data_IF_246048034232
#
_entry.id   IF_246048034232
#
_cell.length_a   1.000
_cell.length_b   1.000
_cell.length_c   1.000
_cell.angle_alpha   90.00
_cell.angle_beta   90.00
_cell.angle_gamma   90.00
#
_symmetry.space_group_name_H-M   'P 1'
#
loop_
_entity.id
_entity.type
_entity.pdbx_description
1 polymer ?
#
# COMPACT_ATOMS: atom_id res chain seq x y z
N UNK A 1 20.36 16.07 -2.27
CA UNK A 1 19.41 15.47 -2.10
C UNK A 1 19.38 14.56 -1.72
N UNK A 2 20.22 13.50 -0.87
CA UNK A 2 20.23 12.83 0.40
C UNK A 2 19.75 13.23 1.53
N UNK A 3 20.37 14.34 1.62
CA UNK A 3 19.56 15.44 2.79
C UNK A 3 18.13 15.45 2.97
N UNK A 4 17.78 15.78 1.88
CA UNK A 4 16.32 16.12 1.63
C UNK A 4 15.60 15.04 1.41
N UNK A 5 15.44 13.70 1.28
CA UNK A 5 15.34 12.17 1.30
C UNK A 5 15.47 11.92 3.00
N UNK A 6 16.59 12.33 3.55
CA UNK A 6 16.44 12.16 5.32
C UNK A 6 15.41 12.94 5.60
N UNK A 7 15.62 13.91 5.38
CA UNK A 7 14.47 15.24 5.77
C UNK A 7 13.09 14.77 6.08
N UNK A 8 12.66 14.40 4.90
CA UNK A 8 11.44 13.53 4.36
C UNK A 8 10.87 12.64 5.21
N UNK A 9 12.10 12.05 5.12
CA UNK A 9 11.88 10.47 6.07
C UNK A 9 11.84 10.75 7.09
N UNK A 10 12.87 11.68 8.21
CA UNK A 10 12.22 11.60 9.48
C UNK A 10 11.05 12.50 10.07
N UNK A 11 10.95 13.73 8.75
CA UNK A 11 9.54 14.35 8.92
C UNK A 11 8.15 13.25 8.59
N UNK A 12 7.97 12.23 8.11
CA UNK A 12 7.23 10.96 8.26
C UNK A 12 6.88 9.84 9.18
N UNK A 13 8.65 9.88 10.15
CA UNK A 13 8.54 9.40 11.24
C UNK A 13 9.12 7.59 10.15
N UNK A 14 9.92 7.60 9.31
CA UNK A 14 10.44 6.40 9.02
C UNK A 14 9.46 5.43 8.20
N UNK A 15 8.13 6.25 7.60
CA UNK A 15 6.77 5.65 7.69
C UNK A 15 6.80 5.83 5.71
N UNK A 16 7.56 6.92 5.25
CA UNK A 16 7.70 6.65 3.33
C UNK A 16 9.18 5.68 3.29
N UNK A 17 8.16 5.06 2.33
CA UNK A 17 9.38 4.43 1.27
C UNK A 17 9.53 5.41 0.05
N UNK A 18 10.34 4.71 -0.80
CA UNK A 18 11.28 5.32 -1.68
C UNK A 18 10.20 5.88 -2.78
N UNK A 19 9.16 5.25 -3.01
CA UNK A 19 7.50 5.34 -4.17
C UNK A 19 7.10 7.16 -3.05
N UNK A 20 6.66 7.31 -2.00
CA UNK A 20 6.19 8.10 -0.95
C UNK A 20 7.00 9.15 -1.20
N UNK A 21 8.45 8.98 -1.30
CA UNK A 21 9.61 10.03 -1.12
C UNK A 21 9.51 10.75 -2.61
N UNK A 22 9.24 9.97 -3.30
CA UNK A 22 9.24 10.33 -4.75
C UNK A 22 8.32 11.19 -4.77
N UNK A 23 6.67 10.77 -4.43
CA UNK A 23 5.66 11.52 -4.22
C UNK A 23 5.99 13.10 -3.58
N UNK A 24 6.58 12.74 -2.82
CA UNK A 24 7.05 14.27 -1.72
C UNK A 24 7.92 15.50 -2.57
N UNK A 25 8.99 14.55 -3.24
CA UNK A 25 9.68 15.12 -4.07
C UNK A 25 9.45 15.71 -4.90
N UNK A 26 7.97 15.52 -5.80
CA UNK A 26 7.89 15.91 -7.25
C UNK A 26 6.74 17.37 -6.88
N UNK A 27 5.94 16.67 -5.22
CA UNK A 27 5.41 18.47 -4.45
C UNK A 27 5.68 19.18 -4.17
N UNK A 28 6.95 18.89 -4.24
CA UNK A 28 8.22 20.06 -3.66
C UNK A 28 8.60 20.58 -5.28
N UNK A 29 8.33 20.01 -6.13
CA UNK A 29 8.83 20.63 -7.70
C UNK A 29 10.44 20.06 -8.16
N UNK A 30 10.66 18.93 -7.55
CA UNK A 30 11.79 18.16 -7.73
C UNK A 30 11.34 16.63 -8.48
N UNK A 31 11.44 16.87 -9.75
CA UNK A 31 11.48 15.64 -10.10
C UNK A 31 12.35 14.65 -10.67
N UNK A 32 12.54 13.88 -9.67
CA UNK A 32 13.79 12.66 -9.82
C UNK A 32 12.83 10.91 -10.19
N UNK A 33 13.81 10.07 -10.91
CA UNK A 33 13.17 9.20 -11.22
C UNK A 33 13.16 8.02 -9.38
N UNK A 34 12.11 7.67 -9.43
CA UNK A 34 11.57 6.61 -8.49
C UNK A 34 13.16 5.79 -8.23
N UNK A 35 13.78 4.91 -9.42
CA UNK A 35 14.76 4.03 -8.80
C UNK A 35 15.86 5.14 -8.73
N UNK A 36 16.59 6.22 -8.91
CA UNK A 36 17.30 7.19 -8.36
C UNK A 36 16.97 7.53 -6.78
N UNK A 37 15.82 7.68 -6.40
CA UNK A 37 15.76 7.63 -4.94
C UNK A 37 15.86 6.29 -4.45
N UNK A 38 15.12 5.36 -5.29
CA UNK A 38 15.58 3.78 -4.43
C UNK A 38 17.43 4.07 -4.12
N UNK A 39 18.23 4.12 -5.30
CA UNK A 39 19.61 3.76 -5.20
C UNK A 39 19.79 4.67 -4.05
N UNK A 40 19.74 6.00 -3.90
CA UNK A 40 20.11 6.84 -2.53
C UNK A 40 19.44 6.18 -1.33
N UNK A 41 18.27 5.78 -1.75
CA UNK A 41 18.18 5.54 -0.12
C UNK A 41 18.44 4.13 0.38
N UNK A 42 18.71 3.08 -0.56
CA UNK A 42 19.62 2.09 0.00
C UNK A 42 21.14 2.66 0.41
N UNK A 43 21.90 3.60 -0.44
CA UNK A 43 23.30 3.98 0.00
C UNK A 43 23.25 4.34 1.35
N UNK A 44 21.88 5.43 1.74
CA UNK A 44 22.02 5.51 3.18
C UNK A 44 21.42 4.48 4.09
N UNK A 45 21.04 3.16 3.99
CA UNK A 45 20.46 2.62 4.39
C UNK A 45 19.38 2.52 4.65
N UNK A 46 18.36 3.28 4.49
CA UNK A 46 17.20 3.79 4.77
C UNK A 46 16.25 3.17 4.45
N UNK A 47 14.95 1.91 4.96
CA UNK A 47 13.94 1.92 4.78
C UNK A 47 13.06 1.87 5.48
N UNK A 48 11.79 2.05 5.08
CA UNK A 48 10.26 2.35 5.61
C UNK A 48 10.09 0.99 6.41
N UNK A 49 9.15 1.54 7.49
CA UNK A 49 8.62 0.84 8.43
C UNK A 49 7.28 0.28 7.49
N UNK A 50 7.55 -1.14 7.60
CA UNK A 50 6.34 -1.60 6.88
C UNK A 50 5.30 -2.31 8.46
N UNK A 51 4.00 -2.01 7.78
CA UNK A 51 3.32 -2.58 9.32
C UNK A 51 2.75 -3.75 9.04
N UNK A 52 3.54 -4.53 10.02
CA UNK A 52 2.83 -6.37 9.54
C UNK A 52 1.58 -6.21 9.83
N UNK A 53 0.90 -7.81 9.16
CA UNK A 53 -0.58 -7.46 8.71
C UNK A 53 -0.80 -8.42 9.54
N UNK A 54 -1.90 -7.62 10.39
CA UNK A 54 -2.92 -8.22 11.80
C UNK A 54 -3.42 -9.79 10.64
N UNK A 55 -2.94 -10.64 12.36
CA UNK A 55 -4.08 -11.63 11.72
C UNK A 55 -5.56 -11.48 11.85
N UNK A 56 -5.96 -12.35 10.96
CA UNK A 56 -7.56 -12.09 10.49
C UNK A 56 -7.69 -13.77 10.32
N UNK A 57 -9.02 -14.14 11.48
CA UNK A 57 -9.45 -15.53 11.56
C UNK A 57 -10.47 -15.95 10.21
N UNK A 58 -11.11 -15.00 9.82
CA UNK A 58 -11.48 -15.24 8.38
C UNK A 58 -10.85 -15.34 7.18
N UNK A 59 -10.91 -16.41 6.49
CA UNK A 59 -10.24 -16.64 5.55
C UNK A 59 -10.77 -16.42 4.11
N UNK A 60 -12.05 -16.03 4.48
CA UNK A 60 -12.73 -16.49 2.78
C UNK A 60 -14.48 -17.03 2.96
N UNK A 61 -15.37 -18.00 2.70
CA UNK A 61 -16.07 -18.42 3.12
C UNK A 61 -15.91 -19.29 4.02
N UNK A 62 -16.36 -18.92 5.61
CA UNK A 62 -15.40 -19.53 6.81
C UNK A 62 -17.27 -19.22 7.71
N UNK A 63 -17.77 -20.45 7.82
CA UNK A 63 -19.03 -20.74 8.88
C UNK A 63 -20.42 -21.83 7.79
N UNK A 64 -21.31 -21.90 8.61
CA UNK A 64 -22.60 -22.13 7.77
C UNK A 64 -23.40 -20.89 6.93
N UNK A 65 -23.39 -21.23 5.67
CA UNK A 65 -24.35 -20.64 5.22
C UNK A 65 -25.31 -21.03 5.21
N UNK A 66 -26.68 -20.11 5.77
CA UNK A 66 -28.04 -20.09 5.82
C UNK A 66 -28.51 -20.46 4.66
N UNK A 67 -29.73 -21.33 4.49
CA UNK A 67 -30.19 -22.48 4.00
C UNK A 67 -31.23 -21.02 3.35
N UNK A 68 -31.16 -20.62 1.95
CA UNK A 68 -32.24 -20.05 0.70
C UNK A 68 -33.53 -20.11 0.82
N UNK A 69 -34.14 -19.82 1.52
CA UNK A 69 -35.43 -19.92 2.25
C UNK A 69 -36.19 -19.64 1.02
N UNK A 70 -36.09 -18.30 0.87
CA UNK A 70 -36.59 -17.68 -0.63
C UNK A 70 -36.60 -18.38 -1.86
N UNK A 71 -35.61 -19.54 -2.17
CA UNK A 71 -35.13 -19.83 -3.52
C UNK A 71 -34.59 -19.06 -4.50
N UNK A 72 -33.86 -17.73 -3.99
CA UNK A 72 -33.58 -16.54 -5.12
C UNK A 72 -32.57 -17.01 -5.76
N UNK A 73 -31.98 -17.31 -6.76
CA UNK A 73 -30.96 -17.10 -7.77
C UNK A 73 -29.71 -16.26 -7.06
N UNK A 74 -28.90 -16.48 -6.60
CA UNK A 74 -27.95 -15.48 -6.06
C UNK A 74 -26.55 -15.69 -6.78
N UNK A 75 -26.43 -16.13 -7.77
CA UNK A 75 -25.22 -16.59 -8.88
C UNK A 75 -25.84 -15.67 -9.84
N UNK A 76 -24.79 -14.85 -9.87
CA UNK A 76 -24.44 -13.63 -10.81
C UNK A 76 -23.46 -14.39 -12.32
N UNK A 77 -23.24 -14.46 -13.64
CA UNK A 77 -22.42 -14.74 -14.14
C UNK A 77 -21.89 -13.79 -14.96
N UNK A 78 -21.97 -12.25 -14.97
CA UNK A 78 -21.81 -11.36 -15.35
C UNK A 78 -21.30 -9.95 -14.75
N UNK A 79 -20.96 -9.46 -14.53
CA UNK A 79 -21.34 -7.84 -13.57
C UNK A 79 -22.41 -7.31 -13.96
N UNK A 80 -23.76 -6.99 -13.28
CA UNK A 80 -24.81 -6.26 -13.58
C UNK A 80 -25.93 -7.05 -14.68
N UNK A 81 -25.97 -8.26 -14.16
CA UNK A 81 -26.72 -9.35 -14.28
C UNK A 81 -27.46 -9.04 -12.89
N UNK A 82 -28.86 -9.16 -12.61
CA UNK A 82 -29.50 -9.17 -11.46
C UNK A 82 -29.18 -7.55 -10.42
#
# INVERSE_FOLDING_TARGET
>A
MKEVIQRIFHEHKGRYGYRRITWALRNRGIVLNHKTVLRLMSEMNLKSLVRMKKYRSYRGKVGKIAPNILKRDLEATKPNEK
#
